data_IF_989958821044
#
_entry.id   IF_989958821044
#
_cell.length_a   1.000
_cell.length_b   1.000
_cell.length_c   1.000
_cell.angle_alpha   90.00
_cell.angle_beta   90.00
_cell.angle_gamma   90.00
#
_symmetry.space_group_name_H-M   'P 1'
#
loop_
_entity.id
_entity.type
_entity.pdbx_description
1 polymer ?
#
# COMPACT_ATOMS: atom_id res chain seq x y z
N UNK A 1 4.01 -23.04 31.25
CA UNK A 1 2.97 -21.01 31.33
C UNK A 1 2.93 -21.43 29.86
N UNK A 2 1.68 -20.51 29.77
CA UNK A 2 1.00 -19.72 28.78
C UNK A 2 1.79 -19.66 27.61
N UNK A 3 2.29 -20.08 26.40
CA UNK A 3 2.77 -19.41 25.51
C UNK A 3 1.86 -18.56 24.83
N UNK A 4 2.38 -17.35 25.07
CA UNK A 4 1.53 -16.12 24.48
C UNK A 4 1.83 -16.25 22.85
N UNK A 5 0.78 -16.92 22.17
CA UNK A 5 0.43 -17.34 21.02
C UNK A 5 0.58 -15.78 20.35
N UNK A 6 0.99 -15.55 19.39
CA UNK A 6 0.63 -14.04 18.54
C UNK A 6 -0.44 -14.35 17.77
N UNK A 7 -1.31 -13.41 17.83
CA UNK A 7 -2.64 -13.77 17.02
C UNK A 7 -2.57 -13.02 15.98
N UNK A 8 -2.44 -13.61 14.86
CA UNK A 8 -2.35 -13.16 13.58
C UNK A 8 -3.62 -12.87 12.93
N UNK A 9 -4.17 -11.72 11.99
CA UNK A 9 -5.27 -11.32 10.95
C UNK A 9 -4.87 -11.05 10.10
N UNK A 10 -4.79 -12.39 8.79
CA UNK A 10 -4.39 -12.14 7.59
C UNK A 10 -5.19 -11.38 6.47
N UNK A 11 -4.72 -10.44 6.07
CA UNK A 11 -5.47 -9.62 5.13
C UNK A 11 -5.39 -9.96 3.78
N UNK A 12 -5.75 -9.91 3.05
CA UNK A 12 -5.36 -10.16 1.17
C UNK A 12 -6.83 -10.62 0.73
N UNK A 13 -7.03 -9.82 -0.65
CA UNK A 13 -8.35 -9.90 -2.18
C UNK A 13 -8.06 -11.62 -2.36
N UNK A 14 -6.57 -12.36 -2.65
CA UNK A 14 -6.12 -13.20 -2.83
C UNK A 14 -6.76 -14.47 -2.12
N UNK A 15 -7.60 -15.49 -2.05
CA UNK A 15 -8.38 -16.08 -1.30
C UNK A 15 -7.17 -17.58 -1.05
N UNK A 16 -6.41 -17.73 -2.08
CA UNK A 16 -5.81 -18.66 -2.45
C UNK A 16 -4.46 -18.62 -1.50
N UNK A 17 -3.63 -17.31 -1.91
CA UNK A 17 -2.68 -16.56 -1.38
C UNK A 17 -3.05 -16.83 0.56
N UNK A 18 -3.77 -16.50 1.24
CA UNK A 18 -4.71 -16.35 2.56
C UNK A 18 -4.86 -17.71 3.17
N UNK A 19 -5.05 -18.72 2.44
CA UNK A 19 -5.32 -20.41 2.47
C UNK A 19 -4.06 -20.78 3.02
N UNK A 20 -3.08 -20.59 1.75
CA UNK A 20 -1.73 -21.19 1.52
C UNK A 20 -1.07 -20.80 2.94
N UNK A 21 -0.99 -19.35 3.46
CA UNK A 21 -0.16 -18.84 4.00
C UNK A 21 -0.75 -19.39 5.52
N UNK A 22 -1.72 -19.30 5.49
CA UNK A 22 -2.67 -19.77 7.21
C UNK A 22 -2.07 -21.30 7.25
N UNK A 23 -1.92 -22.05 6.31
CA UNK A 23 -1.62 -23.21 6.66
C UNK A 23 -0.21 -23.58 6.52
N UNK A 24 0.62 -22.49 6.01
CA UNK A 24 1.97 -22.37 6.28
C UNK A 24 2.57 -22.04 7.62
N UNK A 25 1.56 -20.84 8.20
CA UNK A 25 1.66 -20.64 9.60
C UNK A 25 1.01 -21.54 10.45
N UNK A 26 0.54 -22.35 9.97
CA UNK A 26 -0.41 -23.64 11.19
C UNK A 26 0.73 -24.42 12.13
N UNK A 27 2.09 -24.61 11.28
CA UNK A 27 2.72 -25.38 11.56
C UNK A 27 3.85 -24.94 12.60
N UNK A 28 3.89 -23.23 12.80
CA UNK A 28 4.21 -22.34 13.69
C UNK A 28 3.40 -22.89 15.14
N UNK A 29 4.22 -22.98 16.56
CA UNK A 29 3.41 -22.98 17.45
C UNK A 29 3.20 -22.17 17.96
N UNK A 30 3.74 -20.67 17.81
CA UNK A 30 4.26 -19.53 18.10
C UNK A 30 3.12 -18.68 17.83
N UNK A 31 2.55 -18.79 16.70
CA UNK A 31 1.52 -17.94 15.56
C UNK A 31 0.16 -18.83 15.22
N UNK A 32 -0.82 -17.90 15.97
CA UNK A 32 -1.98 -18.42 15.67
C UNK A 32 -3.38 -17.41 14.88
N UNK A 33 -3.77 -17.77 13.64
CA UNK A 33 -4.41 -17.25 12.11
C UNK A 33 -5.37 -16.79 13.31
N UNK A 34 -6.29 -15.86 13.64
CA UNK A 34 -7.36 -15.71 14.36
C UNK A 34 -8.52 -15.70 13.04
N UNK A 35 -8.10 -15.08 12.24
CA UNK A 35 -9.08 -14.53 10.86
C UNK A 35 -8.28 -14.47 9.71
N UNK A 36 -9.50 -14.35 8.80
CA UNK A 36 -8.64 -13.72 7.11
C UNK A 36 -9.98 -13.12 7.03
N UNK A 37 -9.44 -12.03 6.15
CA UNK A 37 -10.10 -11.04 5.53
C UNK A 37 -9.65 -10.66 3.98
N UNK A 38 -10.97 -10.10 2.95
CA UNK A 38 -10.57 -9.78 1.79
C UNK A 38 -9.83 -8.45 1.30
N UNK A 39 -10.33 -7.52 2.11
CA UNK A 39 -10.35 -6.17 2.18
C UNK A 39 -9.80 -5.71 3.18
N UNK A 40 -9.58 -4.53 3.02
CA UNK A 40 -9.51 -3.13 4.39
C UNK A 40 -10.88 -3.23 4.98
N UNK A 41 -11.89 -3.01 4.45
CA UNK A 41 -13.13 -2.58 5.33
C UNK A 41 -13.59 -4.22 6.06
N UNK A 42 -13.31 -5.21 5.84
CA UNK A 42 -13.30 -6.72 6.31
C UNK A 42 -12.38 -6.71 7.06
N UNK A 43 -11.37 -6.25 7.35
CA UNK A 43 -10.33 -6.07 8.73
C UNK A 43 -10.47 -5.42 9.43
N UNK A 44 -11.01 -4.13 9.26
CA UNK A 44 -12.02 -2.82 10.25
C UNK A 44 -13.07 -3.65 10.77
N UNK A 45 -13.70 -4.47 10.20
CA UNK A 45 -14.77 -5.39 11.18
C UNK A 45 -14.53 -6.07 11.71
N UNK A 46 -13.14 -7.20 11.59
CA UNK A 46 -12.79 -7.75 12.56
C UNK A 46 -12.14 -8.06 13.54
N UNK A 47 -10.96 -7.01 13.20
CA UNK A 47 -9.78 -6.76 13.80
C UNK A 47 -10.95 -6.48 15.76
N UNK A 48 -11.90 -5.92 16.14
CA UNK A 48 -12.11 -5.48 17.40
C UNK A 48 -13.27 -6.81 17.90
N UNK A 49 -13.34 -8.05 16.79
CA UNK A 49 -13.89 -9.15 16.84
C UNK A 49 -13.11 -10.26 17.63
N UNK A 50 -11.66 -10.25 16.85
CA UNK A 50 -10.74 -11.29 17.34
C UNK A 50 -9.77 -10.94 17.91
N UNK A 51 -9.23 -9.43 18.15
CA UNK A 51 -8.53 -9.15 18.70
C UNK A 51 -6.83 -9.47 18.69
N UNK A 52 -6.83 -9.45 17.37
CA UNK A 52 -5.64 -9.65 16.90
C UNK A 52 -4.35 -9.03 17.15
N UNK A 53 -3.20 -9.66 17.55
CA UNK A 53 -1.68 -8.71 18.25
C UNK A 53 -0.99 -7.96 17.17
N UNK A 54 -1.27 -9.10 15.64
CA UNK A 54 -0.54 -8.43 14.52
C UNK A 54 -2.06 -8.49 13.22
N UNK A 55 -1.89 -7.35 12.55
CA UNK A 55 -2.53 -7.52 11.29
C UNK A 55 -1.45 -7.45 10.01
N UNK A 56 -1.72 -8.57 9.72
CA UNK A 56 -0.84 -8.62 8.19
C UNK A 56 -1.60 -8.00 7.17
N UNK A 57 -1.38 -7.22 6.30
CA UNK A 57 -2.24 -6.32 5.51
C UNK A 57 -1.67 -6.40 4.34
N UNK A 58 -2.34 -6.76 3.20
CA UNK A 58 -1.72 -6.23 1.68
C UNK A 58 -1.87 -5.25 1.62
N UNK A 59 -1.02 -4.50 0.50
CA UNK A 59 -1.15 -3.07 0.26
C UNK A 59 -2.39 -2.76 -1.14
N UNK A 60 -2.60 -3.85 -1.55
CA UNK A 60 -3.18 -3.39 -3.02
C UNK A 60 -4.67 -4.20 -3.27
N UNK A 61 -5.41 -3.59 -2.20
CA UNK A 61 -6.76 -4.18 -2.62
C UNK A 61 -7.61 -3.76 -3.19
N UNK A 62 -9.06 -3.93 -3.99
CA UNK A 62 -10.07 -3.03 -4.07
C UNK A 62 -10.99 -2.55 -2.85
N UNK A 63 -11.50 -1.29 -3.29
CA UNK A 63 -12.45 -0.58 -2.70
C UNK A 63 -11.97 0.15 -1.08
N UNK A 64 -11.29 -0.81 -0.19
CA UNK A 64 -10.89 0.16 0.54
C UNK A 64 -9.06 -0.58 0.71
N UNK A 65 -7.90 0.04 0.26
CA UNK A 65 -6.69 -0.25 0.19
C UNK A 65 -6.20 -0.65 1.60
N UNK A 66 -4.58 -1.03 1.87
CA UNK A 66 -4.08 -1.39 2.99
C UNK A 66 -3.87 -0.37 3.14
N UNK A 67 -3.40 0.83 2.79
CA UNK A 67 -3.01 2.02 3.46
C UNK A 67 -3.68 2.63 4.44
N UNK A 68 -5.10 2.98 3.80
CA UNK A 68 -6.51 3.99 4.26
C UNK A 68 -6.61 2.73 5.84
N UNK A 69 -6.76 1.22 5.39
CA UNK A 69 -6.81 0.56 6.31
C UNK A 69 -6.07 0.54 7.63
N UNK A 70 -4.76 0.75 7.42
CA UNK A 70 -3.44 1.00 8.15
C UNK A 70 -3.60 1.84 8.63
N UNK A 71 -4.43 2.92 8.53
CA UNK A 71 -4.36 4.49 9.05
C UNK A 71 -5.27 4.58 10.19
N UNK A 72 -6.42 3.75 9.28
CA UNK A 72 -7.70 3.73 10.29
C UNK A 72 -7.78 3.01 11.62
N UNK A 73 -7.15 1.52 11.44
CA UNK A 73 -6.59 0.92 12.82
C UNK A 73 -5.41 1.37 13.58
N UNK A 74 -4.75 2.25 13.40
CA UNK A 74 -3.58 2.35 14.06
C UNK A 74 -4.30 3.79 14.92
N UNK A 75 -4.58 4.47 14.38
CA UNK A 75 -5.67 5.41 14.90
C UNK A 75 -6.55 4.79 16.11
N UNK A 76 -7.35 4.01 15.94
CA UNK A 76 -8.85 3.36 16.39
C UNK A 76 -8.28 1.66 17.32
N UNK A 77 -6.89 1.42 17.40
CA UNK A 77 -6.60 -0.05 17.64
C UNK A 77 -4.68 0.27 17.99
N UNK A 78 -4.41 1.08 18.36
CA UNK A 78 -2.97 1.20 18.89
C UNK A 78 -2.31 0.42 19.43
N UNK A 79 -2.64 -0.85 19.76
CA UNK A 79 -2.13 -1.58 20.63
C UNK A 79 -2.10 -2.89 19.41
N UNK A 80 -2.83 -2.92 18.47
CA UNK A 80 -2.42 -3.91 17.15
C UNK A 80 -1.27 -3.19 16.22
N UNK A 81 -0.24 -3.91 15.77
CA UNK A 81 0.38 -3.87 15.26
C UNK A 81 0.31 -4.33 14.05
N UNK A 82 1.06 -3.74 12.62
CA UNK A 82 0.35 -4.24 11.26
C UNK A 82 1.96 -3.77 10.83
N UNK A 83 1.76 -5.34 9.85
CA UNK A 83 2.59 -5.90 9.12
C UNK A 83 2.53 -5.37 7.51
N UNK A 84 2.63 -4.37 6.49
CA UNK A 84 2.33 -4.39 5.15
C UNK A 84 2.89 -5.69 4.60
N UNK A 85 2.35 -5.96 3.15
CA UNK A 85 2.66 -7.26 2.82
C UNK A 85 2.23 -6.56 1.10
N UNK A 86 3.40 -6.74 0.65
CA UNK A 86 3.35 -6.29 -0.74
C UNK A 86 3.96 -6.94 -1.88
N UNK A 87 3.79 -6.61 -3.07
CA UNK A 87 4.38 -7.57 -3.95
C UNK A 87 5.20 -6.55 -4.68
N UNK A 88 5.54 -5.13 -4.38
CA UNK A 88 6.23 -4.02 -5.15
C UNK A 88 6.99 -3.85 -3.87
N UNK A 89 8.09 -3.46 -4.59
CA UNK A 89 9.57 -2.09 -3.78
C UNK A 89 8.71 -0.54 -4.34
N UNK A 90 7.47 0.01 -3.86
CA UNK A 90 7.56 1.10 -4.36
C UNK A 90 7.92 2.12 -3.11
N UNK A 91 8.75 3.40 -3.56
CA UNK A 91 9.16 3.84 -2.52
C UNK A 91 7.82 4.46 -1.74
N UNK A 92 7.15 4.99 -2.99
CA UNK A 92 6.45 5.89 -2.45
C UNK A 92 4.91 5.15 -1.26
N UNK A 93 4.89 3.86 -1.84
CA UNK A 93 4.35 2.62 -0.82
C UNK A 93 4.51 2.20 0.46
N UNK A 94 5.86 2.70 0.20
CA UNK A 94 7.28 2.10 1.58
C UNK A 94 6.45 3.19 2.33
N UNK A 95 6.90 4.17 1.67
CA UNK A 95 6.82 5.93 2.73
C UNK A 95 5.41 5.98 3.33
N UNK A 96 4.18 5.57 2.43
CA UNK A 96 3.00 6.10 2.98
C UNK A 96 2.17 5.42 3.74
N UNK A 97 2.77 3.59 3.39
CA UNK A 97 2.09 2.70 4.79
C UNK A 97 2.92 2.78 5.94
N UNK A 98 4.46 3.56 6.11
CA UNK A 98 5.00 3.10 7.28
C UNK A 98 4.29 4.77 8.26
N UNK A 99 4.33 5.81 7.26
CA UNK A 99 3.63 7.04 7.83
C UNK A 99 2.10 6.53 8.56
N UNK A 100 1.05 5.44 7.74
CA UNK A 100 -0.13 5.38 8.49
C UNK A 100 0.15 4.49 9.30
N UNK A 101 0.89 4.09 10.01
CA UNK A 101 1.88 3.17 11.60
C UNK A 101 2.35 2.02 11.40
N UNK A 102 2.00 1.47 10.01
CA UNK A 102 2.76 0.08 10.26
C UNK A 102 4.00 -0.20 10.30
N UNK A 103 4.21 -1.04 11.51
CA UNK A 103 5.20 -1.78 11.86
C UNK A 103 6.52 -2.37 11.20
N UNK A 104 6.19 -2.82 10.02
CA UNK A 104 6.51 -3.88 9.23
C UNK A 104 6.59 -3.13 7.57
N UNK A 105 7.31 -4.40 6.70
CA UNK A 105 7.03 -4.35 5.51
C UNK A 105 7.67 -5.53 5.30
N UNK A 106 6.84 -6.38 4.53
CA UNK A 106 7.53 -7.75 3.69
C UNK A 106 6.77 -7.85 2.53
N UNK A 107 7.26 -8.34 1.48
CA UNK A 107 7.25 -8.82 -0.03
C UNK A 107 6.51 -10.43 0.34
N UNK A 108 5.61 -10.39 -0.36
CA UNK A 108 4.89 -11.97 -0.73
C UNK A 108 6.09 -12.71 -1.60
N UNK A 109 6.79 -12.52 -1.91
CA UNK A 109 8.08 -13.27 -2.69
C UNK A 109 8.91 -13.80 -1.35
N UNK A 110 8.97 -13.93 -0.35
CA UNK A 110 9.43 -13.62 0.85
C UNK A 110 9.65 -15.33 0.94
N UNK A 111 10.60 -15.60 1.63
CA UNK A 111 10.59 -17.61 2.73
C UNK A 111 9.74 -17.14 3.53
N UNK A 112 9.26 -18.38 3.70
CA UNK A 112 7.88 -18.61 5.18
C UNK A 112 8.85 -18.35 6.30
N UNK A 113 10.61 -18.48 6.52
CA UNK A 113 11.04 -18.42 7.40
C UNK A 113 11.44 -16.29 7.57
N UNK A 114 11.46 -16.16 6.74
CA UNK A 114 11.26 -14.73 6.74
C UNK A 114 10.35 -13.98 7.14
N UNK A 115 9.11 -14.24 6.98
CA UNK A 115 7.95 -14.00 6.96
C UNK A 115 7.31 -14.14 8.57
N UNK A 116 7.97 -15.13 9.05
CA UNK A 116 7.46 -15.94 10.46
C UNK A 116 8.56 -14.64 11.57
N UNK A 117 9.56 -14.76 10.90
CA UNK A 117 10.83 -13.78 12.25
C UNK A 117 10.23 -12.24 11.79
N UNK A 118 9.80 -11.83 10.33
CA UNK A 118 8.94 -10.26 10.49
C UNK A 118 7.63 -10.34 11.42
N UNK A 119 6.86 -11.26 11.78
CA UNK A 119 5.58 -11.66 13.03
C UNK A 119 6.82 -11.66 14.24
N UNK A 120 7.42 -12.21 14.47
CA UNK A 120 8.10 -12.48 15.79
C UNK A 120 8.79 -11.18 16.32
N UNK A 121 9.73 -10.13 15.10
CA UNK A 121 10.03 -9.50 15.48
C UNK A 121 9.06 -7.65 15.86
N UNK A 122 8.06 -8.21 15.27
CA UNK A 122 7.17 -6.95 15.20
C UNK A 122 5.90 -6.90 16.58
N UNK A 123 6.10 -8.25 16.96
CA UNK A 123 5.24 -8.97 18.28
C UNK A 123 5.93 -8.43 19.71
N UNK A 124 7.46 -8.32 19.43
CA UNK A 124 8.09 -7.74 20.49
C UNK A 124 8.53 -6.15 20.49
N UNK A 125 7.54 -5.53 19.45
CA UNK A 125 7.43 -3.82 19.01
C UNK A 125 9.06 -3.57 18.44
N UNK A 126 9.36 -4.14 17.75
CA UNK A 126 10.19 -4.08 16.91
C UNK A 126 9.82 -3.31 15.35
N UNK A 127 10.91 -3.14 14.38
CA UNK A 127 10.35 -2.43 13.33
C UNK A 127 11.27 -3.59 12.67
N UNK A 128 10.28 -4.30 11.44
CA UNK A 128 11.11 -5.48 11.13
C UNK A 128 10.21 -4.91 8.85
N UNK A 129 11.30 -4.71 8.16
CA UNK A 129 11.74 -4.35 7.04
C UNK A 129 12.57 -5.16 6.31
N UNK A 130 12.03 -6.14 5.45
CA UNK A 130 12.56 -6.80 4.07
C UNK A 130 14.03 -6.32 3.76
N UNK A 131 15.25 -7.38 3.55
CA UNK A 131 16.36 -6.27 3.34
C UNK A 131 16.14 -5.22 2.05
N UNK A 132 15.05 -5.37 1.60
CA UNK A 132 15.18 -4.56 -0.08
C UNK A 132 14.34 -3.40 0.41
N UNK A 133 13.16 -3.27 1.08
CA UNK A 133 12.67 -1.89 1.58
C UNK A 133 13.21 -1.35 2.62
N UNK A 134 14.23 -2.31 3.40
CA UNK A 134 15.00 -1.64 4.03
C UNK A 134 16.22 -0.45 4.10
N UNK A 135 16.62 -0.71 2.42
CA UNK A 135 17.95 -0.54 2.09
C UNK A 135 16.77 0.71 1.04
N UNK A 136 15.78 0.90 0.72
CA UNK A 136 15.11 2.10 0.31
C UNK A 136 14.79 2.73 1.32
N UNK A 137 13.98 2.16 2.45
CA UNK A 137 13.74 3.65 3.70
C UNK A 137 15.26 4.28 3.84
N UNK A 138 16.23 3.61 3.98
CA UNK A 138 18.15 4.41 4.84
C UNK A 138 18.32 4.99 3.42
N UNK A 139 18.50 4.88 2.47
CA UNK A 139 18.30 5.54 1.03
C UNK A 139 17.92 6.84 0.95
N UNK A 140 16.58 6.75 1.22
CA UNK A 140 15.59 8.12 1.94
C UNK A 140 15.85 8.93 2.87
N UNK A 141 16.53 8.57 3.95
CA UNK A 141 16.62 9.11 5.27
C UNK A 141 18.05 9.72 4.92
N UNK A 142 19.02 8.72 4.42
CA UNK A 142 20.02 9.36 4.07
C UNK A 142 20.32 10.77 2.88
N UNK A 143 19.35 10.72 1.97
CA UNK A 143 19.15 11.97 1.30
C UNK A 143 18.43 13.33 1.85
N UNK A 144 17.74 13.03 2.56
CA UNK A 144 17.10 14.19 3.14
C UNK A 144 18.11 14.59 4.31
N UNK A 145 18.99 13.90 5.05
CA UNK A 145 19.95 14.62 5.83
C UNK A 145 20.97 15.21 4.94
N UNK A 146 20.93 14.72 3.83
CA UNK A 146 22.00 15.66 3.50
C UNK A 146 21.46 16.74 2.54
N UNK A 147 20.44 17.27 2.47
CA UNK A 147 19.86 18.65 2.26
C UNK A 147 18.82 17.70 0.22
N UNK A 148 19.28 16.95 0.08
CA UNK A 148 18.70 16.52 -1.14
C UNK A 148 16.59 16.90 -0.68
N UNK A 149 16.34 17.02 -1.56
CA UNK A 149 14.75 16.60 -1.72
C UNK A 149 14.64 15.25 -2.24
N UNK A 150 13.85 14.72 -1.46
CA UNK A 150 12.84 13.32 -2.24
C UNK A 150 12.20 13.97 -3.15
N UNK A 151 13.16 14.03 -4.38
CA UNK A 151 12.30 13.39 -5.50
C UNK A 151 10.70 12.37 -5.43
N UNK A 152 9.63 13.45 -4.97
CA UNK A 152 8.18 12.52 -5.00
C UNK A 152 7.97 11.80 -6.36
N UNK A 153 8.75 10.94 -6.59
CA UNK A 153 9.04 10.35 -7.95
C UNK A 153 7.85 9.89 -8.76
N UNK A 154 6.98 9.08 -8.04
CA UNK A 154 5.63 8.59 -7.29
C UNK A 154 4.38 9.40 -7.37
N UNK A 155 4.85 11.08 -7.01
CA UNK A 155 3.97 11.85 -6.85
C UNK A 155 3.39 13.07 -7.76
N UNK A 156 2.23 12.41 -8.29
CA UNK A 156 1.68 13.55 -9.61
C UNK A 156 1.60 14.74 -8.95
N UNK A 157 2.06 15.64 -9.56
CA UNK A 157 2.13 17.53 -9.27
C UNK A 157 0.83 17.49 -9.41
N UNK A 158 0.59 18.69 -8.99
CA UNK A 158 -1.32 19.03 -8.50
C UNK A 158 -1.44 19.27 -10.35
N UNK A 159 -0.40 19.54 -11.07
CA UNK A 159 -0.90 19.92 -12.64
C UNK A 159 -1.29 18.88 -13.63
N UNK A 160 -0.55 17.58 -12.96
CA UNK A 160 -0.39 16.71 -13.25
C UNK A 160 -1.68 15.22 -13.31
N UNK A 161 -2.32 16.31 -12.03
CA UNK A 161 -3.00 15.40 -11.05
C UNK A 161 -4.50 16.39 -11.87
N UNK A 162 -4.67 17.39 -12.24
CA UNK A 162 -5.75 17.66 -13.06
C UNK A 162 -5.63 17.33 -14.98
N UNK A 163 -4.42 16.94 -15.08
CA UNK A 163 -4.55 16.34 -16.45
C UNK A 163 -5.00 14.79 -16.34
N UNK A 164 -4.55 14.32 -15.48
CA UNK A 164 -5.02 12.47 -15.22
C UNK A 164 -6.48 12.89 -14.76
N UNK A 165 -6.93 13.28 -14.02
CA UNK A 165 -8.82 13.19 -13.95
C UNK A 165 -9.42 13.31 -14.83
N UNK A 166 -9.04 14.50 -15.70
CA UNK A 166 -9.71 14.91 -17.15
C UNK A 166 -8.76 13.53 -18.34
N UNK A 167 -8.10 13.05 -18.21
CA UNK A 167 -7.44 11.83 -18.86
C UNK A 167 -8.79 10.69 -18.73
N UNK A 168 -9.11 10.29 -17.51
CA UNK A 168 -9.69 9.31 -16.86
C UNK A 168 -11.56 9.24 -17.40
N UNK A 169 -11.77 10.67 -17.32
CA UNK A 169 -13.17 11.29 -17.91
C UNK A 169 -13.18 11.50 -19.07
N UNK A 170 -12.09 10.57 -19.91
CA UNK A 170 -12.21 9.56 -21.87
C UNK A 170 -11.99 11.66 -22.30
N UNK A 171 -11.54 12.55 -21.79
CA UNK A 171 -11.09 14.50 -22.53
C UNK A 171 -10.46 13.84 -23.38
N UNK A 172 -10.60 14.08 -24.75
CA UNK A 172 -9.75 14.64 -25.39
C UNK A 172 -8.21 16.00 -25.32
N UNK A 173 -7.17 15.45 -25.70
CA UNK A 173 -5.91 16.77 -25.50
C UNK A 173 -6.30 17.98 -25.90
N UNK A 174 -7.19 17.88 -26.56
CA UNK A 174 -7.51 19.71 -27.42
C UNK A 174 -8.38 20.24 -26.24
N UNK A 175 -9.41 19.36 -25.33
CA UNK A 175 -10.49 19.79 -24.42
C UNK A 175 -9.65 20.17 -23.44
N UNK A 176 -8.66 19.24 -22.77
CA UNK A 176 -8.23 19.67 -22.04
C UNK A 176 -7.03 20.76 -22.37
N UNK A 177 -6.19 20.75 -22.94
CA UNK A 177 -5.58 22.25 -23.42
C UNK A 177 -6.35 23.40 -22.85
N UNK A 178 -7.70 23.14 -23.71
CA UNK A 178 -8.80 24.55 -23.38
C UNK A 178 -8.92 24.55 -22.26
N UNK A 179 -9.72 23.52 -21.56
CA UNK A 179 -10.31 23.91 -19.99
C UNK A 179 -9.00 24.08 -18.98
N UNK A 180 -7.67 23.91 -18.44
CA UNK A 180 -6.71 24.15 -18.54
C UNK A 180 -5.92 25.20 -18.61
N UNK A 181 -6.45 26.16 -20.08
CA UNK A 181 -5.19 27.38 -20.45
C UNK A 181 -4.06 27.25 -20.83
N UNK A 182 -3.91 25.76 -21.49
CA UNK A 182 -2.38 25.69 -21.70
C UNK A 182 -2.48 25.09 -22.98
N UNK A 183 -1.13 24.45 -23.89
CA UNK A 183 -0.95 24.59 -25.06
C UNK A 183 -0.97 22.80 -24.92
N UNK A 184 -1.55 22.15 -26.66
CA UNK A 184 -1.92 20.66 -26.46
C UNK A 184 -0.03 19.88 -26.22
N UNK A 185 1.08 20.73 -26.66
CA UNK A 185 2.12 20.06 -26.42
C UNK A 185 2.40 19.97 -25.28
N UNK A 186 2.19 21.04 -24.34
CA UNK A 186 2.03 20.91 -22.46
C UNK A 186 1.43 19.61 -21.92
N UNK A 187 0.03 19.52 -22.58
CA UNK A 187 -0.87 18.61 -22.36
C UNK A 187 -0.19 17.04 -22.62
N UNK A 188 0.20 17.11 -23.70
CA UNK A 188 1.15 15.68 -23.94
C UNK A 188 2.32 15.47 -23.43
N UNK A 189 2.98 16.51 -22.82
CA UNK A 189 4.29 16.34 -21.80
C UNK A 189 3.51 15.88 -20.76
N UNK A 190 2.70 16.61 -19.65
CA UNK A 190 2.48 15.81 -18.32
C UNK A 190 1.80 14.44 -19.03
N UNK A 191 0.86 14.28 -19.83
CA UNK A 191 0.40 12.75 -20.41
C UNK A 191 1.71 11.85 -20.02
N UNK A 192 3.08 12.14 -21.03
CA UNK A 192 4.27 11.44 -20.79
C UNK A 192 4.49 10.92 -19.52
N UNK A 193 5.06 11.92 -18.74
CA UNK A 193 5.18 12.52 -17.54
C UNK A 193 4.44 11.45 -16.39
N UNK A 194 2.99 11.49 -16.62
CA UNK A 194 1.86 10.96 -15.58
C UNK A 194 2.41 9.34 -15.83
N UNK A 195 2.35 8.58 -17.25
CA UNK A 195 2.73 7.22 -18.22
C UNK A 195 3.90 6.76 -17.33
N UNK A 196 4.81 7.72 -17.39
CA UNK A 196 6.26 7.75 -16.73
C UNK A 196 6.28 6.93 -15.03
N UNK A 197 6.14 8.33 -14.34
CA UNK A 197 5.86 7.94 -12.84
C UNK A 197 4.57 7.06 -12.36
N UNK A 198 3.74 6.82 -13.11
CA UNK A 198 2.83 6.07 -12.60
C UNK A 198 2.87 4.62 -13.49
N UNK A 199 3.93 4.28 -14.34
CA UNK A 199 4.35 3.02 -14.73
C UNK A 199 3.52 2.54 -15.77
N UNK A 200 2.85 3.25 -16.21
CA UNK A 200 1.34 2.80 -17.31
C UNK A 200 1.89 2.45 -18.95
N UNK A 201 1.69 1.79 -19.24
CA UNK A 201 2.17 1.48 -20.95
C UNK A 201 1.02 2.39 -22.00
N UNK A 202 0.03 2.41 -21.56
CA UNK A 202 -1.60 2.98 -22.08
C UNK A 202 -2.29 3.72 -21.55
N UNK A 203 -3.27 4.42 -22.11
CA UNK A 203 -4.52 5.17 -21.05
C UNK A 203 -5.26 3.89 -20.78
N UNK A 204 -5.66 2.84 -21.05
CA UNK A 204 -6.13 1.80 -20.47
C UNK A 204 -6.15 1.38 -18.95
N UNK A 205 -4.79 1.36 -19.17
CA UNK A 205 -3.90 0.74 -17.74
C UNK A 205 -4.06 1.82 -16.67
N UNK A 206 -3.70 3.34 -17.54
CA UNK A 206 -3.46 4.75 -16.39
C UNK A 206 -5.07 4.79 -15.88
N UNK A 207 -5.89 4.38 -16.68
CA UNK A 207 -7.30 4.68 -15.90
C UNK A 207 -7.99 3.84 -15.31
N UNK A 208 -7.42 2.30 -15.30
CA UNK A 208 -7.58 0.99 -14.50
C UNK A 208 -6.47 1.71 -12.98
N UNK A 209 -5.69 1.98 -13.44
CA UNK A 209 -4.70 2.37 -12.10
C UNK A 209 -5.03 3.49 -11.66
N UNK A 210 -5.78 4.70 -12.09
CA UNK A 210 -6.68 6.17 -11.25
C UNK A 210 -7.38 5.52 -10.37
N UNK A 211 -8.39 4.52 -10.94
CA UNK A 211 -9.48 4.37 -10.06
C UNK A 211 -9.14 3.18 -9.29
N UNK A 212 -8.21 2.46 -9.06
CA UNK A 212 -8.07 1.28 -8.25
C UNK A 212 -7.06 1.84 -7.32
N UNK A 213 -6.34 2.71 -7.53
CA UNK A 213 -5.58 3.55 -6.19
C UNK A 213 -6.58 4.60 -5.73
N UNK A 214 -7.80 5.07 -6.27
CA UNK A 214 -8.44 5.95 -5.45
C UNK A 214 -8.15 7.75 -6.07
N UNK A 215 -7.37 7.45 -7.42
CA UNK A 215 -7.20 9.19 -7.37
C UNK A 215 -7.98 9.86 -8.35
N UNK A 216 -9.11 9.05 -8.80
CA UNK A 216 -10.30 10.05 -9.66
C UNK A 216 -11.82 8.90 -9.37
N UNK A 217 -12.94 9.76 -8.36
CA UNK A 217 -13.81 9.01 -8.76
C UNK A 217 -14.66 9.24 -9.83
N UNK A 218 -15.21 7.88 -9.58
CA UNK A 218 -16.13 7.80 -11.39
C UNK A 218 -17.29 8.58 -10.98
N UNK A 219 -17.50 9.20 -9.55
CA UNK A 219 -19.10 10.86 -9.46
C UNK A 219 -18.43 11.64 -8.97
N UNK A 220 -16.57 12.36 -9.16
CA UNK A 220 -16.65 13.63 -8.84
C UNK A 220 -16.84 14.53 -10.31
N UNK A 221 -18.20 14.73 -10.36
CA UNK A 221 -19.27 15.75 -10.60
C UNK A 221 -19.56 16.96 -9.83
N UNK A 222 -18.47 17.67 -9.56
CA UNK A 222 -18.73 19.24 -9.09
C UNK A 222 -18.32 20.01 -9.99
#
# INVERSE_FOLDING_TARGET
>A
MASDEIKVLLVDDHKIFLDGLSELLSKEEAISVVGKASSGREALKLVPRYNPDIVVMDITMPDMNGIDATKMLSQRHPKVKIIALSMHLDRGMISQILEAGARGYILKDCSIDEFVQGIKAVSQDLVYLTPKAAKIVLEDYLLLKRGGVLAAENKLSPREMEVLRLLVKGEHTKSIASKLSISKSTVDTHRKNIMEKLNCANIADLTRYAIREGLVGLDDDD
#
